data_IF_355952167698
#
_entry.id   IF_355952167698
#
_cell.length_a   1.000
_cell.length_b   1.000
_cell.length_c   1.000
_cell.angle_alpha   90.00
_cell.angle_beta   90.00
_cell.angle_gamma   90.00
#
_symmetry.space_group_name_H-M   'P 1'
#
loop_
_entity.id
_entity.type
_entity.pdbx_description
1 polymer ?
#
# COMPACT_ATOMS: atom_id res chain seq x y z
N UNK A 1 19.80 -9.85 7.09
CA UNK A 1 18.14 -8.91 7.29
C UNK A 1 19.40 -8.09 8.43
N UNK A 2 18.72 -6.53 7.87
CA UNK A 2 18.89 -5.42 9.09
C UNK A 2 18.42 -5.59 10.25
N UNK A 3 19.00 -5.60 11.71
CA UNK A 3 18.71 -5.59 12.94
C UNK A 3 17.89 -4.46 13.12
N UNK A 4 18.00 -3.13 12.86
CA UNK A 4 17.94 -1.77 13.11
C UNK A 4 17.53 -0.82 11.55
N UNK A 5 16.97 0.40 11.62
CA UNK A 5 17.19 1.36 10.56
C UNK A 5 18.10 2.19 11.24
N UNK A 6 18.98 2.02 12.05
CA UNK A 6 20.24 2.46 11.81
C UNK A 6 21.14 1.79 11.04
N UNK A 7 21.59 0.38 10.79
CA UNK A 7 22.22 -0.13 10.53
C UNK A 7 21.92 0.13 8.86
N UNK A 8 20.68 -0.03 8.44
CA UNK A 8 20.24 0.40 6.97
C UNK A 8 20.83 1.86 6.89
N UNK A 9 20.46 3.13 6.94
CA UNK A 9 21.11 3.87 6.68
C UNK A 9 22.58 4.07 6.27
N UNK A 10 23.10 3.33 7.57
CA UNK A 10 24.89 3.03 7.51
C UNK A 10 25.10 2.44 6.32
N UNK A 11 24.95 1.61 5.87
CA UNK A 11 24.74 0.62 4.61
C UNK A 11 24.20 1.35 3.85
N UNK A 12 23.64 2.21 3.32
CA UNK A 12 23.22 2.98 2.75
C UNK A 12 24.32 4.39 2.34
N UNK A 13 24.85 4.76 3.38
CA UNK A 13 25.75 5.28 3.09
C UNK A 13 26.89 4.90 2.95
N UNK A 14 27.08 3.77 3.43
CA UNK A 14 28.65 3.13 2.94
C UNK A 14 28.97 2.22 1.10
N UNK A 15 27.47 2.11 0.44
CA UNK A 15 27.16 1.94 -0.42
C UNK A 15 27.06 3.17 -1.24
N UNK A 16 26.49 3.94 -1.16
CA UNK A 16 25.93 4.93 -2.07
C UNK A 16 24.89 4.82 -2.83
N UNK A 17 24.13 3.56 -2.42
CA UNK A 17 22.98 3.32 -2.53
C UNK A 17 21.94 3.89 -1.92
N UNK A 18 20.47 4.09 -2.48
CA UNK A 18 19.34 4.36 -1.96
C UNK A 18 18.75 3.29 -0.79
N UNK A 19 18.02 4.05 -0.10
CA UNK A 19 17.38 3.21 0.96
C UNK A 19 16.65 1.95 0.64
N UNK A 20 16.00 2.35 0.01
CA UNK A 20 15.22 1.36 -1.16
C UNK A 20 15.49 -0.22 -1.52
N UNK A 21 17.11 0.42 -2.25
CA UNK A 21 17.77 -0.38 -3.04
C UNK A 21 18.49 -1.43 -1.93
N UNK A 22 19.06 -0.90 -0.74
CA UNK A 22 19.59 -1.30 0.37
C UNK A 22 18.89 -2.62 1.19
N UNK A 23 17.68 -2.29 1.14
CA UNK A 23 16.28 -3.05 1.87
C UNK A 23 16.47 -4.21 0.69
N UNK A 24 16.10 -4.13 -0.34
CA UNK A 24 15.35 -4.92 -1.63
C UNK A 24 17.17 -5.94 -1.59
N UNK A 25 17.95 -5.43 -1.64
CA UNK A 25 19.32 -6.14 -1.91
C UNK A 25 19.65 -6.86 -0.77
N UNK A 26 18.99 -6.74 0.64
CA UNK A 26 19.39 -7.51 1.66
C UNK A 26 18.07 -8.89 1.70
N UNK A 27 16.55 -8.62 1.11
CA UNK A 27 15.87 -9.05 1.31
C UNK A 27 15.97 -10.37 -0.10
N UNK A 28 16.33 -10.28 -1.19
CA UNK A 28 16.40 -11.01 -2.51
C UNK A 28 17.72 -11.83 -1.95
N UNK A 29 18.91 -11.43 -1.10
CA UNK A 29 19.88 -12.03 -0.93
C UNK A 29 19.16 -13.34 0.25
N UNK A 30 18.22 -12.48 1.09
CA UNK A 30 17.62 -13.82 2.33
C UNK A 30 17.01 -14.54 1.64
N UNK A 31 16.00 -14.35 0.67
CA UNK A 31 15.24 -15.45 -0.25
C UNK A 31 16.36 -15.91 -1.19
N UNK A 32 17.56 -16.06 -1.97
CA UNK A 32 17.90 -16.58 -2.83
C UNK A 32 17.64 -16.48 -4.12
N UNK A 33 16.65 -15.13 -4.00
CA UNK A 33 16.16 -15.09 -5.61
C UNK A 33 16.91 -13.76 -6.19
N UNK A 34 16.39 -13.31 -7.42
CA UNK A 34 17.15 -12.47 -8.47
C UNK A 34 16.19 -11.21 -7.73
N UNK A 35 17.10 -9.59 -8.33
CA UNK A 35 16.30 -8.64 -8.17
C UNK A 35 14.97 -8.29 -9.14
N UNK A 36 15.19 -8.78 -10.43
CA UNK A 36 13.70 -8.62 -11.49
C UNK A 36 12.76 -9.41 -10.65
N UNK A 37 13.22 -10.98 -9.72
CA UNK A 37 12.40 -11.52 -9.15
C UNK A 37 11.64 -10.87 -8.00
N UNK A 38 12.37 -9.95 -6.94
CA UNK A 38 11.84 -9.97 -6.07
C UNK A 38 11.51 -8.52 -6.28
N UNK A 39 11.43 -7.88 -7.28
CA UNK A 39 11.30 -6.10 -7.56
C UNK A 39 9.36 -6.83 -8.33
N UNK A 40 9.25 -8.12 -8.92
CA UNK A 40 8.25 -8.19 -9.57
C UNK A 40 7.31 -8.68 -8.19
N UNK A 41 7.43 -9.70 -7.31
CA UNK A 41 6.90 -9.88 -6.33
C UNK A 41 6.17 -8.56 -5.71
N UNK A 42 7.08 -7.40 -5.40
CA UNK A 42 6.54 -6.43 -4.69
C UNK A 42 5.47 -5.61 -5.97
N UNK A 43 5.37 -5.76 -7.18
CA UNK A 43 4.95 -5.12 -7.90
C UNK A 43 3.37 -5.84 -8.42
N UNK A 44 3.10 -7.04 -7.70
CA UNK A 44 2.82 -8.60 -7.99
C UNK A 44 1.34 -7.70 -6.86
N UNK A 45 1.87 -7.76 -5.32
CA UNK A 45 1.52 -7.11 -4.08
C UNK A 45 0.72 -5.98 -4.13
N UNK A 46 1.43 -5.07 -5.29
CA UNK A 46 0.51 -3.66 -5.15
C UNK A 46 -0.21 -3.58 -6.04
N UNK A 47 -0.44 -4.20 -6.69
CA UNK A 47 -1.32 -4.80 -8.15
C UNK A 47 -2.61 -5.61 -7.48
N UNK A 48 -2.53 -6.53 -6.29
CA UNK A 48 -3.36 -6.75 -5.32
C UNK A 48 -3.76 -5.81 -5.08
N UNK A 49 -3.19 -5.08 -3.80
CA UNK A 49 -3.35 -3.96 -3.15
C UNK A 49 -4.59 -3.10 -4.10
N UNK A 50 -4.51 -2.39 -5.50
CA UNK A 50 -5.54 -1.68 -6.22
C UNK A 50 -6.45 -3.00 -6.31
N UNK A 51 -6.12 -3.78 -6.95
CA UNK A 51 -7.52 -5.01 -7.56
C UNK A 51 -8.36 -5.10 -5.95
N UNK A 52 -7.39 -5.15 -4.48
CA UNK A 52 -8.41 -5.00 -3.51
C UNK A 52 -9.54 -3.20 -3.23
N UNK A 53 -8.76 -2.47 -3.44
CA UNK A 53 -9.40 -0.89 -3.50
C UNK A 53 -10.92 -0.91 -4.65
N UNK A 54 -10.06 -1.30 -5.64
CA UNK A 54 -11.37 -1.36 -7.07
C UNK A 54 -12.35 -2.07 -7.01
N UNK A 55 -12.59 -3.24 -6.00
CA UNK A 55 -13.45 -4.45 -5.86
C UNK A 55 -14.11 -4.62 -4.45
N UNK A 56 -13.54 -3.10 -3.52
CA UNK A 56 -15.09 -2.83 -2.81
C UNK A 56 -16.31 -3.09 -2.76
N UNK A 57 -17.09 -3.61 -1.96
CA UNK A 57 -18.65 -3.19 -1.94
C UNK A 57 -19.16 -2.99 -0.72
N UNK A 58 -19.74 -1.50 -1.29
CA UNK A 58 -20.38 -0.83 0.11
C UNK A 58 -21.56 -1.14 1.00
N UNK A 59 -21.99 -2.30 0.09
CA UNK A 59 -23.09 -3.32 0.70
C UNK A 59 -23.22 -4.18 1.23
N UNK A 60 -21.26 -4.81 1.10
CA UNK A 60 -21.04 -6.01 2.25
C UNK A 60 -21.09 -5.75 4.04
N UNK A 61 -21.73 -6.72 4.24
CA UNK A 61 -21.33 -6.14 6.00
C UNK A 61 -20.62 -7.68 6.46
N UNK A 62 -19.74 -7.85 7.59
CA UNK A 62 -19.24 -9.17 8.48
C UNK A 62 -20.37 -9.99 8.82
N UNK A 63 -19.80 -11.07 8.94
CA UNK A 63 -20.38 -12.04 9.74
C UNK A 63 -21.40 -11.64 10.83
N UNK A 64 -20.84 -10.77 11.39
CA UNK A 64 -21.12 -10.31 13.20
C UNK A 64 -22.20 -9.21 12.32
N UNK A 65 -22.54 -8.74 11.30
CA UNK A 65 -23.48 -7.17 10.98
C UNK A 65 -22.81 -6.40 11.38
N UNK A 66 -21.87 -5.94 12.38
CA UNK A 66 -21.23 -4.88 13.18
C UNK A 66 -20.17 -3.99 11.92
N UNK A 67 -19.35 -4.54 10.90
CA UNK A 67 -18.78 -3.40 10.45
C UNK A 67 -18.94 -4.18 8.63
N UNK A 68 -18.96 -2.96 7.91
CA UNK A 68 -19.09 -2.18 6.29
C UNK A 68 -20.10 -1.51 6.52
N UNK A 69 -20.03 -1.10 5.37
CA UNK A 69 -20.63 -0.15 4.46
C UNK A 69 -20.16 1.64 4.80
N UNK A 70 -19.00 1.58 5.60
CA UNK A 70 -18.83 3.55 6.66
C UNK A 70 -18.00 3.93 5.35
N UNK A 71 -16.86 3.04 4.80
CA UNK A 71 -15.69 3.22 4.26
C UNK A 71 -16.60 3.87 2.58
N UNK A 72 -18.06 3.23 2.24
CA UNK A 72 -18.82 4.07 1.58
C UNK A 72 -19.33 5.02 1.81
N UNK A 73 -19.65 5.34 3.22
CA UNK A 73 -20.10 6.88 3.56
C UNK A 73 -19.14 7.59 3.46
N UNK A 74 -18.12 7.35 4.24
CA UNK A 74 -16.62 8.59 3.36
C UNK A 74 -16.78 8.70 2.50
N UNK A 75 -16.60 8.29 1.31
CA UNK A 75 -16.65 8.51 0.02
C UNK A 75 -17.91 9.22 -0.50
N UNK A 76 -18.64 9.16 0.02
CA UNK A 76 -19.80 9.84 -0.57
C UNK A 76 -19.91 11.37 0.43
N UNK A 77 -19.43 11.57 1.65
CA UNK A 77 -18.74 12.76 2.00
C UNK A 77 -17.74 13.26 1.41
N UNK A 78 -17.08 12.94 1.19
CA UNK A 78 -15.58 13.29 0.36
C UNK A 78 -16.04 13.97 -0.79
N UNK A 79 -17.18 13.53 -1.81
CA UNK A 79 -17.65 13.50 -2.60
C UNK A 79 -18.55 15.18 -3.15
N UNK A 80 -19.30 14.96 -1.77
CA UNK A 80 -19.72 16.39 -1.09
C UNK A 80 -19.33 17.16 -0.75
N UNK A 81 -17.74 17.51 -0.79
CA UNK A 81 -17.27 18.22 -0.35
C UNK A 81 -17.24 18.83 1.06
N UNK A 82 -17.55 17.16 2.32
CA UNK A 82 -17.81 17.27 3.54
C UNK A 82 -16.33 16.99 4.21
N UNK A 83 -14.99 17.67 4.24
CA UNK A 83 -14.10 17.25 4.61
C UNK A 83 -13.55 17.98 5.65
N UNK A 84 -13.43 17.36 6.77
CA UNK A 84 -12.45 17.98 7.58
C UNK A 84 -11.14 18.22 8.23
N UNK A 85 -10.91 17.54 7.34
CA UNK A 85 -9.15 17.40 6.92
C UNK A 85 -8.40 17.52 5.47
N UNK A 86 -9.11 18.30 5.13
CA UNK A 86 -8.61 18.28 3.07
C UNK A 86 -9.04 16.91 2.57
N UNK A 87 -9.05 17.15 1.19
CA UNK A 87 -9.65 16.02 0.13
C UNK A 87 -8.39 14.62 0.34
N UNK A 88 -7.20 15.08 0.42
CA UNK A 88 -6.11 13.91 -0.27
C UNK A 88 -6.57 13.00 1.45
N UNK A 89 -6.52 14.06 2.73
CA UNK A 89 -6.62 13.00 4.02
C UNK A 89 -8.03 12.50 3.87
N UNK A 90 -9.08 12.70 3.78
CA UNK A 90 -10.35 11.99 3.76
C UNK A 90 -10.14 10.70 2.47
N UNK A 91 -9.61 11.32 1.14
CA UNK A 91 -9.04 9.86 -0.20
C UNK A 91 -8.26 8.86 1.09
N UNK A 92 -7.31 9.17 1.45
CA UNK A 92 -6.62 7.89 2.35
C UNK A 92 -6.88 7.26 3.67
N UNK A 93 -8.17 8.35 4.64
CA UNK A 93 -9.07 7.61 5.52
C UNK A 93 -9.73 6.42 4.79
N UNK A 94 -10.70 6.99 3.15
CA UNK A 94 -11.92 6.81 2.59
C UNK A 94 -11.06 4.80 2.65
N UNK A 95 -9.99 4.97 1.71
CA UNK A 95 -9.57 4.12 1.38
C UNK A 95 -8.95 2.71 2.36
N UNK A 96 -8.43 3.19 3.49
CA UNK A 96 -8.03 2.56 4.87
C UNK A 96 -9.14 2.01 5.59
N UNK A 97 -10.54 2.61 5.81
CA UNK A 97 -11.69 1.86 6.19
C UNK A 97 -12.08 1.05 4.61
N UNK A 98 -12.49 1.25 3.61
CA UNK A 98 -12.76 -0.22 2.31
C UNK A 98 -12.29 -0.95 2.75
N UNK A 99 -10.50 -1.06 2.85
CA UNK A 99 -9.64 -2.64 2.94
C UNK A 99 -9.85 -2.87 4.66
N UNK A 100 -9.91 -2.14 5.31
CA UNK A 100 -10.50 -2.92 6.44
C UNK A 100 -11.74 -3.64 6.68
N UNK A 101 -12.74 -3.17 5.88
CA UNK A 101 -13.97 -3.45 6.01
C UNK A 101 -14.05 -4.88 5.13
N UNK A 102 -12.92 -4.99 3.68
CA UNK A 102 -13.07 -6.01 3.22
C UNK A 102 -12.48 -7.10 3.95
N UNK A 103 -11.17 -6.69 4.56
CA UNK A 103 -10.62 -7.67 5.68
C UNK A 103 -12.08 -8.51 6.38
N UNK A 104 -12.63 -7.79 7.26
CA UNK A 104 -13.83 -8.17 7.73
C UNK A 104 -14.50 -8.63 7.20
N UNK A 105 -15.25 -8.53 6.22
CA UNK A 105 -16.05 -9.22 5.05
C UNK A 105 -15.52 -10.34 4.37
N UNK A 106 -14.11 -11.09 4.49
CA UNK A 106 -13.62 -11.79 4.32
C UNK A 106 -13.16 -12.02 2.62
N UNK A 107 -12.90 -10.80 2.09
CA UNK A 107 -12.18 -10.33 0.70
C UNK A 107 -10.72 -10.57 1.05
N UNK A 108 -10.31 -10.77 0.11
CA UNK A 108 -8.91 -10.81 -0.74
C UNK A 108 -8.33 -9.41 -0.20
N UNK A 109 -7.01 -9.61 0.97
CA UNK A 109 -6.71 -7.87 1.07
C UNK A 109 -4.86 -8.30 1.03
N UNK A 110 -4.71 -8.02 1.18
CA UNK A 110 -2.83 -8.19 1.41
C UNK A 110 -2.40 -7.38 2.78
N UNK A 111 -1.81 -8.12 3.33
CA UNK A 111 -1.41 -8.26 4.82
C UNK A 111 0.15 -7.36 4.98
N UNK A 112 -0.10 -6.40 4.68
CA UNK A 112 1.29 -5.70 4.66
C UNK A 112 1.36 -4.40 5.97
N UNK A 113 1.99 -4.46 6.96
CA UNK A 113 2.51 -5.60 7.62
C UNK A 113 1.80 -6.88 7.86
N UNK A 114 0.64 -6.81 8.70
CA UNK A 114 -0.23 -8.12 9.46
C UNK A 114 -1.61 -7.54 8.66
N UNK A 115 -2.37 -8.67 8.52
CA UNK A 115 -3.48 -8.76 8.19
C UNK A 115 -4.33 -7.96 8.71
N UNK A 116 -4.01 -7.22 10.43
CA UNK A 116 -5.05 -5.90 11.06
C UNK A 116 -4.69 -4.44 10.33
N UNK A 117 -3.27 -4.22 9.96
CA UNK A 117 -3.02 -3.28 9.27
C UNK A 117 -3.13 -3.26 7.86
N UNK A 118 -3.72 -4.17 7.23
CA UNK A 118 -3.54 -4.09 5.78
C UNK A 118 -4.38 -2.67 5.47
N UNK A 119 -5.55 -2.17 5.47
CA UNK A 119 -5.38 -0.82 5.18
C UNK A 119 -4.21 0.51 4.87
N UNK A 120 -3.37 0.32 6.06
CA UNK A 120 -2.44 1.72 6.12
C UNK A 120 -1.89 1.80 4.65
N UNK A 121 -0.78 1.15 4.33
CA UNK A 121 0.04 0.68 3.07
C UNK A 121 -1.06 0.82 2.11
N UNK A 122 -1.83 0.27 1.73
CA UNK A 122 -2.47 0.16 0.35
C UNK A 122 -3.01 1.82 0.05
N UNK A 123 -3.74 2.01 1.43
CA UNK A 123 -4.59 3.41 1.26
C UNK A 123 -3.50 4.72 1.19
N UNK A 124 -2.53 4.90 1.84
CA UNK A 124 -1.60 5.55 1.15
C UNK A 124 -1.13 5.59 0.16
N UNK A 125 -0.56 4.49 -0.39
CA UNK A 125 0.29 4.43 -1.68
C UNK A 125 -0.75 4.80 -2.94
N UNK A 126 -1.97 4.02 -2.81
CA UNK A 126 -3.16 4.06 -4.09
C UNK A 126 -3.41 5.74 -4.00
N UNK A 127 -3.48 6.58 -2.80
CA UNK A 127 -3.82 7.83 -2.97
C UNK A 127 -2.98 8.63 -3.28
N UNK A 128 -1.64 8.38 -2.84
CA UNK A 128 -0.15 9.15 -3.56
C UNK A 128 -0.56 9.00 -4.95
N UNK A 129 -0.62 7.85 -5.18
CA UNK A 129 -0.27 7.21 -6.97
C UNK A 129 -1.58 8.34 -7.81
N UNK A 130 -3.02 7.90 -7.56
CA UNK A 130 -3.81 9.17 -7.83
C UNK A 130 -3.66 10.27 -7.59
N UNK A 131 -3.28 11.02 -6.24
CA UNK A 131 -2.99 12.65 -6.43
C UNK A 131 -1.88 12.87 -7.39
N UNK A 132 -0.54 12.33 -7.53
CA UNK A 132 0.78 13.02 -7.58
C UNK A 132 1.83 12.03 -8.77
N UNK A 133 0.70 11.02 -9.30
CA UNK A 133 0.89 10.07 -10.34
C UNK A 133 2.28 9.09 -9.96
N UNK A 134 3.42 9.47 -9.24
CA UNK A 134 4.31 8.95 -8.65
C UNK A 134 4.58 7.28 -8.49
N UNK A 135 3.97 6.51 -8.49
CA UNK A 135 4.23 4.85 -8.06
C UNK A 135 4.52 4.57 -9.22
N UNK A 136 3.79 4.51 -10.47
CA UNK A 136 3.90 4.28 -11.57
C UNK A 136 5.08 4.72 -12.42
N UNK A 137 5.01 5.93 -12.20
CA UNK A 137 6.56 6.60 -12.91
C UNK A 137 7.67 6.04 -12.24
N UNK A 138 8.24 5.80 -10.84
CA UNK A 138 8.90 5.08 -10.54
C UNK A 138 9.87 3.79 -10.78
N UNK A 139 8.65 3.11 -10.90
CA UNK A 139 8.91 1.76 -11.37
C UNK A 139 9.31 1.67 -12.87
N UNK A 140 9.33 2.46 -14.11
CA UNK A 140 9.48 3.05 -15.25
C UNK A 140 10.92 3.82 -15.58
N UNK A 141 10.77 4.73 -14.54
CA UNK A 141 11.87 5.77 -14.46
C UNK A 141 13.55 4.47 -14.33
N UNK A 142 13.39 3.45 -13.41
CA UNK A 142 14.46 2.48 -13.25
C UNK A 142 14.86 2.15 -14.83
N UNK A 143 14.31 1.92 -15.78
CA UNK A 143 13.84 1.25 -16.67
C UNK A 143 14.66 2.76 -17.90
N UNK A 144 14.75 3.53 -17.40
CA UNK A 144 14.83 4.72 -18.51
C UNK A 144 16.76 5.25 -17.99
N UNK A 145 16.89 4.42 -16.74
CA UNK A 145 18.52 5.24 -16.06
C UNK A 145 19.38 4.07 -16.81
N UNK A 146 19.01 2.86 -17.31
CA UNK A 146 20.00 2.08 -18.00
C UNK A 146 20.06 2.07 -19.60
#
# INVERSE_FOLDING_TARGET
MYRSLAEIVEAEKMSGKSFWQVVLEDDIKEQGITFNEGFAQMKDMYLAMKHADKTYDDKLRSASGMVGTDGGRIEKARLAGESICGDFIMKVLEKAVKMGESNACMKRIVAAPTAGSCGVIPAVLISMEEEYGCLLYTSDAADDLI
#
